data_IF_067544864255
#
_entry.id   IF_067544864255
#
_cell.length_a   1.000
_cell.length_b   1.000
_cell.length_c   1.000
_cell.angle_alpha   90.00
_cell.angle_beta   90.00
_cell.angle_gamma   90.00
#
_symmetry.space_group_name_H-M   'P 1'
#
loop_
_entity.id
_entity.type
_entity.pdbx_description
1 polymer ?
#
# COMPACT_ATOMS: atom_id res chain seq x y z
N UNK A 1 -8.06 -25.19 -9.07
CA UNK A 1 -8.41 -24.13 -8.35
C UNK A 1 -8.86 -23.11 -9.23
N UNK A 2 -10.08 -22.78 -8.90
CA UNK A 2 -10.37 -21.51 -9.45
C UNK A 2 -9.63 -20.44 -8.97
N UNK A 3 -9.71 -19.42 -10.13
CA UNK A 3 -8.24 -18.15 -9.48
C UNK A 3 -9.64 -17.11 -8.68
N UNK A 4 -11.02 -16.98 -8.66
CA UNK A 4 -11.58 -16.13 -8.16
C UNK A 4 -11.62 -16.31 -6.25
N UNK A 5 -11.22 -17.81 -6.06
CA UNK A 5 -11.02 -18.00 -5.16
C UNK A 5 -9.33 -17.83 -3.93
N UNK A 6 -8.69 -17.75 -4.97
CA UNK A 6 -7.39 -17.46 -4.37
C UNK A 6 -7.43 -15.87 -3.42
N UNK A 7 -7.42 -14.66 -4.36
CA UNK A 7 -8.00 -13.57 -3.78
C UNK A 7 -9.14 -13.48 -2.36
N UNK A 8 -9.55 -14.23 -2.48
CA UNK A 8 -10.85 -14.41 -1.45
C UNK A 8 -10.53 -14.97 -0.27
N UNK A 9 -9.60 -15.87 -0.52
CA UNK A 9 -8.78 -16.67 0.48
C UNK A 9 -7.59 -15.50 1.05
N UNK A 10 -7.47 -14.98 0.45
CA UNK A 10 -6.46 -13.53 0.97
C UNK A 10 -7.00 -13.19 1.44
N UNK A 11 -8.01 -12.54 1.53
CA UNK A 11 -8.94 -12.01 2.60
C UNK A 11 -9.33 -12.08 3.93
N UNK A 12 -9.18 -13.49 4.09
CA UNK A 12 -8.70 -14.46 5.54
C UNK A 12 -7.27 -13.89 6.26
N UNK A 13 -6.55 -13.75 5.46
CA UNK A 13 -5.21 -12.84 6.65
C UNK A 13 -5.80 -11.77 6.46
N UNK A 14 -5.18 -10.82 8.14
CA UNK A 14 -4.71 -10.00 8.71
C UNK A 14 -4.95 -8.82 8.38
N UNK A 15 -4.31 -7.76 8.28
CA UNK A 15 -4.36 -6.51 7.97
C UNK A 15 -4.27 -6.41 6.35
N UNK A 16 -4.95 -5.45 5.83
CA UNK A 16 -4.76 -5.40 4.33
C UNK A 16 -3.42 -4.97 3.63
N UNK A 17 -2.37 -4.66 4.29
CA UNK A 17 -1.05 -4.64 3.83
C UNK A 17 -0.65 -6.22 3.61
N UNK A 18 -0.94 -7.16 4.97
CA UNK A 18 -0.52 -8.87 4.46
C UNK A 18 -1.38 -9.39 2.91
N UNK A 19 -2.64 -9.21 3.17
CA UNK A 19 -3.34 -9.22 1.51
C UNK A 19 -2.66 -8.71 0.89
N UNK A 20 -2.30 -7.55 0.03
CA UNK A 20 -1.31 -7.03 -0.97
C UNK A 20 -0.15 -7.68 -1.25
N UNK A 21 0.15 -7.85 -0.37
CA UNK A 21 1.87 -9.01 -0.23
C UNK A 21 1.68 -10.19 -0.73
N UNK A 22 0.59 -10.67 0.13
CA UNK A 22 0.73 -12.11 -0.20
C UNK A 22 -0.11 -12.24 -1.53
N UNK A 23 -1.08 -11.52 -1.99
CA UNK A 23 -1.53 -11.43 -3.70
C UNK A 23 -0.56 -11.27 -4.44
N UNK A 24 0.26 -10.42 -4.26
CA UNK A 24 1.62 -10.38 -4.45
C UNK A 24 2.91 -12.13 -5.03
N UNK A 25 2.81 -12.34 -3.86
CA UNK A 25 3.85 -13.34 -3.13
C UNK A 25 3.33 -14.99 -4.85
N UNK A 26 1.51 -14.93 -4.65
CA UNK A 26 0.88 -15.99 -5.41
C UNK A 26 1.79 -15.51 -6.96
N UNK A 27 1.22 -14.05 -7.37
CA UNK A 27 1.59 -13.80 -8.66
C UNK A 27 3.39 -14.15 -9.09
N UNK A 28 4.43 -13.76 -7.90
CA UNK A 28 5.43 -14.38 -8.26
C UNK A 28 5.68 -15.41 -8.59
N UNK A 29 5.20 -16.58 -7.30
CA UNK A 29 4.85 -18.20 -7.75
C UNK A 29 4.69 -18.53 -9.04
N UNK A 30 3.49 -17.54 -9.40
CA UNK A 30 2.65 -18.41 -10.86
C UNK A 30 3.15 -17.58 -11.42
N UNK A 31 3.83 -16.43 -12.04
CA UNK A 31 4.20 -15.74 -13.25
C UNK A 31 5.76 -15.70 -12.92
N UNK A 32 6.95 -16.64 -13.23
CA UNK A 32 8.27 -16.51 -13.21
C UNK A 32 9.23 -15.64 -13.37
N UNK A 33 8.59 -14.99 -15.02
CA UNK A 33 9.13 -13.89 -15.64
C UNK A 33 8.51 -12.54 -14.73
N UNK A 34 7.88 -12.54 -13.93
CA UNK A 34 7.02 -11.28 -13.37
C UNK A 34 8.25 -11.33 -11.88
N UNK A 35 8.65 -12.72 -11.45
CA UNK A 35 9.60 -12.64 -10.44
C UNK A 35 10.66 -11.89 -11.20
N UNK A 36 11.34 -12.79 -12.22
CA UNK A 36 12.88 -12.27 -12.63
C UNK A 36 12.96 -10.83 -13.10
N UNK A 37 11.81 -10.12 -13.49
CA UNK A 37 11.61 -8.51 -13.61
C UNK A 37 11.69 -7.89 -12.32
N UNK A 38 11.04 -8.24 -11.10
CA UNK A 38 11.31 -7.80 -9.86
C UNK A 38 13.08 -7.64 -9.53
N UNK A 39 13.40 -9.12 -9.37
CA UNK A 39 15.14 -9.65 -9.03
C UNK A 39 15.59 -8.57 -9.74
N UNK A 40 15.62 -8.19 -11.03
CA UNK A 40 16.71 -7.58 -11.76
C UNK A 40 16.64 -6.27 -11.42
N UNK A 41 14.97 -5.52 -11.09
CA UNK A 41 14.60 -4.11 -10.90
C UNK A 41 15.45 -3.85 -9.21
N UNK A 42 15.22 -5.10 -8.44
CA UNK A 42 16.17 -5.17 -7.18
C UNK A 42 17.47 -5.25 -7.20
N UNK A 43 18.10 -4.75 -8.84
CA UNK A 43 19.64 -5.10 -8.78
C UNK A 43 20.25 -6.61 -8.36
N UNK A 44 19.19 -7.52 -8.52
CA UNK A 44 19.34 -9.38 -8.42
C UNK A 44 20.11 -9.59 -9.32
N UNK A 45 21.29 -9.70 -9.50
CA UNK A 45 21.58 -10.59 -11.27
C UNK A 45 21.07 -12.19 -11.26
N UNK A 46 19.94 -12.08 -12.68
CA UNK A 46 19.33 -12.70 -12.83
C UNK A 46 19.66 -13.87 -14.14
N UNK A 47 21.03 -13.34 -14.78
CA UNK A 47 21.28 -13.82 -16.03
C UNK A 47 22.03 -15.27 -16.09
N UNK A 48 22.25 -15.58 -13.99
CA UNK A 48 23.06 -16.53 -14.17
C UNK A 48 21.99 -17.40 -12.89
N UNK A 49 20.82 -17.42 -13.64
CA UNK A 49 20.01 -18.39 -12.83
C UNK A 49 19.24 -19.16 -13.77
N UNK A 50 20.13 -20.42 -13.64
CA UNK A 50 19.19 -21.79 -14.45
C UNK A 50 18.05 -22.11 -14.27
N UNK A 51 17.72 -22.39 -15.30
CA UNK A 51 15.93 -23.20 -14.98
C UNK A 51 15.77 -24.21 -13.82
N UNK A 52 16.88 -24.67 -13.47
CA UNK A 52 16.76 -25.13 -12.11
C UNK A 52 16.52 -24.56 -11.31
N UNK A 53 16.88 -23.57 -11.08
CA UNK A 53 17.33 -22.54 -10.14
C UNK A 53 16.02 -21.85 -9.60
N UNK A 54 15.42 -21.85 -10.61
CA UNK A 54 14.28 -20.79 -10.69
C UNK A 54 13.06 -21.75 -9.81
N UNK A 55 13.32 -23.03 -10.13
CA UNK A 55 12.28 -23.97 -9.36
C UNK A 55 12.18 -23.73 -8.16
N UNK A 56 13.83 -23.54 -7.34
CA UNK A 56 14.07 -23.12 -5.92
C UNK A 56 14.10 -22.43 -5.26
N UNK A 57 13.67 -21.04 -6.24
CA UNK A 57 13.67 -20.32 -5.56
C UNK A 57 12.20 -20.17 -4.59
N UNK A 58 12.59 -19.98 -3.50
CA UNK A 58 10.80 -20.09 -2.55
C UNK A 58 10.27 -18.77 -2.61
N UNK A 59 9.50 -18.46 -2.13
CA UNK A 59 8.70 -17.26 -2.32
C UNK A 59 7.39 -17.71 -1.09
N UNK A 60 7.68 -17.10 -0.30
CA UNK A 60 6.90 -17.10 1.34
C UNK A 60 6.39 -15.39 2.01
N UNK A 61 4.94 -15.99 2.75
CA UNK A 61 4.69 -14.19 2.59
C UNK A 61 4.44 -14.60 4.48
N UNK A 62 3.84 -13.83 5.58
CA UNK A 62 3.66 -13.57 6.32
C UNK A 62 5.13 -14.49 7.75
N UNK A 63 6.63 -14.50 6.83
CA UNK A 63 7.50 -15.11 7.56
C UNK A 63 7.88 -14.61 8.93
N UNK A 64 7.82 -15.54 9.93
CA UNK A 64 7.94 -15.12 11.42
C UNK A 64 9.72 -14.80 11.14
N UNK A 65 9.58 -13.83 12.23
CA UNK A 65 11.18 -13.21 12.36
C UNK A 65 12.12 -14.58 13.18
N UNK A 66 13.10 -14.88 12.37
CA UNK A 66 14.20 -15.93 13.35
C UNK A 66 14.49 -15.43 14.00
N UNK A 67 14.72 -15.94 15.36
CA UNK A 67 15.61 -15.40 16.37
C UNK A 67 14.79 -14.72 17.82
N UNK A 68 13.66 -14.92 17.79
CA UNK A 68 12.54 -14.93 18.70
C UNK A 68 11.74 -13.92 19.62
N UNK A 69 12.96 -12.66 18.90
CA UNK A 69 12.56 -11.27 19.39
C UNK A 69 11.23 -10.25 19.90
N UNK A 70 10.04 -10.75 19.13
CA UNK A 70 8.78 -10.49 19.09
C UNK A 70 8.24 -11.58 17.99
N UNK A 71 7.18 -12.43 19.10
CA UNK A 71 6.30 -13.82 18.08
C UNK A 71 5.19 -13.49 17.11
N UNK A 72 4.75 -11.99 17.57
CA UNK A 72 3.92 -11.33 16.67
C UNK A 72 4.36 -10.52 15.22
N UNK A 73 5.72 -9.51 15.11
CA UNK A 73 6.06 -9.15 14.13
C UNK A 73 6.34 -10.30 13.03
N UNK A 74 6.22 -10.18 12.02
CA UNK A 74 6.13 -11.33 10.65
C UNK A 74 6.41 -10.41 8.86
N UNK A 75 7.24 -10.61 8.34
CA UNK A 75 7.85 -10.43 6.95
C UNK A 75 6.80 -10.68 5.93
N UNK A 76 6.33 -9.64 5.47
CA UNK A 76 4.56 -9.43 4.70
C UNK A 76 5.12 -10.42 3.26
N UNK A 77 6.64 -10.22 2.90
CA UNK A 77 7.00 -12.03 1.68
C UNK A 77 8.33 -11.19 2.23
N UNK A 78 8.79 -12.64 1.36
CA UNK A 78 10.29 -13.25 1.46
C UNK A 78 10.53 -13.83 0.31
N UNK A 79 11.42 -13.68 -0.44
CA UNK A 79 11.83 -14.05 -1.85
C UNK A 79 13.79 -15.27 -1.43
N UNK A 80 13.80 -16.09 -1.49
CA UNK A 80 15.27 -16.62 -1.75
C UNK A 80 15.62 -17.88 -2.10
N UNK A 81 16.84 -17.73 -2.43
CA UNK A 81 17.40 -18.70 -3.22
C UNK A 81 18.78 -18.89 -2.16
N UNK A 82 18.96 -20.33 -1.75
CA UNK A 82 20.06 -20.61 -0.89
C UNK A 82 21.42 -20.11 -1.48
N UNK A 83 22.54 -19.36 -0.85
CA UNK A 83 23.90 -19.30 -1.38
C UNK A 83 23.80 -18.07 -2.47
N UNK A 84 22.49 -17.75 -2.99
CA UNK A 84 22.28 -16.53 -4.29
C UNK A 84 21.98 -15.35 -3.63
N UNK A 85 20.32 -15.36 -2.91
CA UNK A 85 19.85 -14.15 -2.60
C UNK A 85 18.89 -14.17 -1.45
N UNK A 86 18.72 -13.44 -1.01
CA UNK A 86 17.54 -13.08 0.24
C UNK A 86 16.66 -11.76 -0.06
N UNK A 87 15.86 -11.56 -0.71
CA UNK A 87 15.21 -10.81 -0.44
C UNK A 87 13.52 -10.18 0.62
N UNK A 88 13.82 -9.28 1.75
CA UNK A 88 12.72 -9.06 2.50
C UNK A 88 11.71 -7.78 1.64
N UNK A 89 10.72 -7.95 1.82
CA UNK A 89 9.47 -6.89 1.11
C UNK A 89 8.61 -6.45 2.37
N UNK A 90 8.69 -5.11 2.61
CA UNK A 90 7.77 -4.81 3.53
C UNK A 90 6.52 -3.70 2.72
N UNK A 91 5.60 -3.77 3.17
CA UNK A 91 4.39 -3.15 2.35
C UNK A 91 3.65 -2.21 3.40
N UNK A 92 3.58 -0.83 2.63
CA UNK A 92 2.92 -0.04 3.54
C UNK A 92 2.00 0.52 2.09
N UNK A 93 0.27 0.78 3.39
CA UNK A 93 -0.67 1.53 2.70
C UNK A 93 -1.11 2.11 3.70
N UNK A 94 -1.92 3.22 2.89
CA UNK A 94 -2.90 4.34 3.67
C UNK A 94 -1.81 5.51 4.12
N UNK A 95 -1.87 6.00 5.28
CA UNK A 95 -0.91 6.78 6.42
C UNK A 95 0.05 5.85 6.81
N UNK A 96 -0.27 4.75 6.81
CA UNK A 96 0.90 3.72 7.45
C UNK A 96 2.21 3.85 7.13
N UNK A 97 3.04 4.41 8.75
CA UNK A 97 4.45 5.03 8.43
C UNK A 97 5.19 4.06 8.55
N UNK A 98 6.55 3.89 7.91
CA UNK A 98 7.44 2.52 8.70
C UNK A 98 8.20 2.81 9.98
N UNK A 99 7.59 2.33 10.70
CA UNK A 99 8.15 2.06 12.44
C UNK A 99 9.48 1.96 12.14
N UNK A 100 10.28 2.92 12.76
CA UNK A 100 11.64 2.98 13.04
C UNK A 100 11.99 1.34 13.33
N UNK A 101 11.61 1.02 14.75
CA UNK A 101 11.83 -0.30 15.02
C UNK A 101 11.85 -1.52 14.01
N UNK A 102 10.86 -1.38 13.10
CA UNK A 102 10.60 -2.68 12.40
C UNK A 102 11.71 -2.62 11.10
N UNK A 103 12.10 -1.41 10.75
CA UNK A 103 13.36 -1.34 9.63
C UNK A 103 14.53 -1.60 10.15
N UNK A 104 15.03 -1.60 11.65
CA UNK A 104 15.95 -1.73 12.34
C UNK A 104 16.10 -3.69 12.26
N UNK A 105 14.52 -4.23 12.69
CA UNK A 105 14.60 -5.78 13.23
C UNK A 105 15.33 -5.70 11.38
N UNK A 106 14.69 -5.75 10.64
CA UNK A 106 15.03 -6.19 8.90
C UNK A 106 16.36 -6.47 8.79
N UNK A 107 17.19 -4.97 8.95
CA UNK A 107 18.27 -4.72 8.67
C UNK A 107 19.40 -5.63 9.77
N UNK A 108 18.84 -6.02 10.92
CA UNK A 108 19.36 -6.81 11.90
C UNK A 108 19.63 -8.48 10.81
N UNK A 109 18.34 -8.98 10.53
CA UNK A 109 18.44 -10.12 9.67
C UNK A 109 19.35 -9.91 8.53
N UNK A 110 19.24 -9.37 7.85
CA UNK A 110 19.88 -9.13 6.68
C UNK A 110 21.58 -9.37 6.46
N UNK A 111 21.64 -8.74 8.39
CA UNK A 111 23.05 -8.73 8.55
C UNK A 111 23.51 -10.11 8.88
N UNK A 112 23.06 -10.36 10.12
CA UNK A 112 22.88 -11.93 9.96
C UNK A 112 23.20 -12.72 9.07
N UNK A 113 22.46 -12.82 8.04
CA UNK A 113 22.18 -13.65 6.80
C UNK A 113 23.45 -13.39 6.13
N UNK A 114 24.38 -12.32 5.85
CA UNK A 114 25.69 -12.06 4.94
C UNK A 114 26.44 -13.10 5.27
N UNK A 115 27.29 -13.27 4.34
CA UNK A 115 27.94 -14.34 4.23
C UNK A 115 27.35 -16.08 3.53
N UNK A 116 25.36 -16.21 4.12
CA UNK A 116 24.93 -16.85 3.58
C UNK A 116 24.06 -16.65 1.83
N UNK A 117 24.02 -15.66 1.51
CA UNK A 117 23.52 -15.83 0.16
C UNK A 117 24.62 -14.18 -0.13
N UNK A 118 24.62 -14.75 -1.85
CA UNK A 118 25.74 -13.64 -2.25
C UNK A 118 24.85 -12.28 -2.33
N UNK A 119 23.31 -11.93 -2.32
CA UNK A 119 22.73 -10.99 -2.33
C UNK A 119 21.61 -10.60 -1.60
N UNK A 120 22.02 -9.18 -0.57
CA UNK A 120 20.78 -9.33 0.31
C UNK A 120 19.92 -8.28 0.10
N UNK A 121 18.38 -7.89 0.00
CA UNK A 121 17.73 -6.59 -0.04
C UNK A 121 16.96 -7.03 0.99
N UNK A 122 16.56 -5.19 1.11
CA UNK A 122 15.02 -4.96 2.08
C UNK A 122 14.64 -4.40 0.72
N UNK A 123 13.19 -4.59 0.24
CA UNK A 123 12.75 -4.04 -0.84
C UNK A 123 11.32 -3.40 0.49
N UNK A 124 10.98 -1.89 -0.10
CA UNK A 124 9.74 -1.48 0.39
C UNK A 124 9.37 -1.06 -0.62
N UNK A 125 7.85 -1.64 -0.01
CA UNK A 125 6.62 -1.30 -1.24
C UNK A 125 5.60 -0.12 -0.59
N UNK A 126 5.71 1.26 -1.07
CA UNK A 126 3.86 2.01 -0.36
C UNK A 126 3.15 2.42 -1.74
N UNK A 127 2.17 2.46 -1.00
CA UNK A 127 1.18 3.16 -1.74
C UNK A 127 1.19 4.09 -2.53
N UNK A 128 1.49 5.13 -1.24
CA UNK A 128 2.10 6.77 -1.88
C UNK A 128 3.47 7.01 -2.23
N UNK A 129 3.34 7.93 -2.95
CA UNK A 129 5.23 8.28 -3.20
C UNK A 129 5.64 8.95 -1.85
N UNK A 130 6.76 8.15 -1.29
CA UNK A 130 7.04 8.13 -0.18
C UNK A 130 8.77 8.29 -0.17
N UNK A 131 9.38 8.56 -1.44
CA UNK A 131 10.32 8.47 -2.02
C UNK A 131 11.74 9.64 -1.11
N UNK A 132 11.30 10.59 -0.52
CA UNK A 132 12.19 11.24 0.42
C UNK A 132 12.40 10.48 1.44
N UNK A 133 11.16 10.44 2.35
CA UNK A 133 11.04 9.91 3.47
C UNK A 133 11.72 8.19 3.62
N UNK A 134 12.07 7.39 2.85
CA UNK A 134 12.78 6.04 2.45
C UNK A 134 13.69 6.59 1.94
N UNK A 135 14.23 7.29 1.58
CA UNK A 135 16.49 8.24 1.14
C UNK A 135 16.39 8.28 2.57
N UNK A 136 15.67 9.32 3.54
CA UNK A 136 16.05 9.69 4.72
C UNK A 136 16.28 8.56 5.78
N UNK A 137 15.41 7.55 5.65
CA UNK A 137 15.41 5.69 6.14
C UNK A 137 16.88 5.02 5.92
N UNK A 138 16.76 5.02 4.48
CA UNK A 138 18.13 4.45 3.98
C UNK A 138 19.53 4.86 4.33
N UNK A 139 19.35 6.22 4.81
CA UNK A 139 20.65 7.03 4.99
C UNK A 139 20.94 6.97 7.06
N UNK A 140 20.10 6.53 7.32
CA UNK A 140 19.64 6.70 8.92
C UNK A 140 19.80 4.96 8.82
N UNK A 141 19.65 3.97 8.29
CA UNK A 141 19.77 2.84 8.48
C UNK A 141 21.48 2.54 8.04
N UNK A 142 22.02 3.01 6.83
CA UNK A 142 23.38 2.67 6.83
C UNK A 142 23.96 3.26 7.95
N UNK A 143 23.99 4.19 8.97
CA UNK A 143 24.70 5.08 9.73
C UNK A 143 24.48 4.07 10.92
N UNK A 144 23.62 3.11 11.36
CA UNK A 144 23.22 2.72 12.84
C UNK A 144 23.32 1.25 12.50
N UNK A 145 23.24 0.77 10.99
CA UNK A 145 23.54 -0.78 10.86
C UNK A 145 24.12 -0.85 9.79
N UNK A 146 24.91 -2.06 9.35
CA UNK A 146 26.22 -2.39 8.17
C UNK A 146 25.39 -2.57 7.24
N UNK A 147 24.05 -2.23 7.05
CA UNK A 147 23.20 -2.32 5.71
C UNK A 147 23.67 -0.94 3.99
N UNK A 148 24.21 -2.08 3.77
CA UNK A 148 25.53 -1.66 2.33
C UNK A 148 24.44 -0.78 1.27
N UNK A 149 25.62 0.01 0.92
CA UNK A 149 24.56 0.78 -0.32
C UNK A 149 23.81 0.07 -1.01
N UNK A 150 22.78 0.16 -1.56
CA UNK A 150 22.34 -0.82 -2.54
C UNK A 150 21.16 -2.36 -2.39
N UNK A 151 21.95 -2.19 -0.79
CA UNK A 151 20.87 -3.62 0.00
C UNK A 151 19.45 -2.53 0.32
N UNK A 152 19.22 -1.49 0.31
CA UNK A 152 17.65 -0.94 0.79
C UNK A 152 17.04 -0.46 -1.30
N UNK A 153 16.28 -0.87 -1.11
CA UNK A 153 15.39 -0.50 -2.56
C UNK A 153 13.60 0.04 -2.13
N UNK A 154 13.57 0.83 -2.85
CA UNK A 154 12.40 1.84 -2.39
C UNK A 154 11.54 1.45 -3.76
N UNK A 155 10.18 1.20 -3.83
CA UNK A 155 9.38 0.76 -5.16
C UNK A 155 7.62 1.39 -4.48
N UNK A 156 6.89 1.65 -5.76
CA UNK A 156 5.44 1.83 -5.47
C UNK A 156 4.67 0.58 -5.65
N UNK A 157 3.44 0.63 -5.43
CA UNK A 157 2.69 -0.62 -5.81
C UNK A 157 2.52 -0.05 -7.49
N UNK A 158 2.35 0.93 -7.85
CA UNK A 158 2.23 1.89 -8.82
C UNK A 158 3.26 0.56 -10.05
N UNK A 159 4.31 0.84 -9.53
CA UNK A 159 5.57 0.14 -9.94
C UNK A 159 5.33 -1.10 -10.43
N UNK A 160 4.79 -1.93 -9.30
CA UNK A 160 4.85 -3.66 -8.89
C UNK A 160 3.54 -3.75 -10.39
N UNK A 161 2.29 -2.80 -10.42
CA UNK A 161 1.32 -3.22 -10.99
C UNK A 161 1.89 -3.46 -12.39
N UNK A 162 3.03 -2.02 -12.78
CA UNK A 162 3.44 -1.43 -14.32
C UNK A 162 4.23 -2.87 -14.82
N UNK A 163 5.10 -3.42 -14.00
CA UNK A 163 5.88 -4.59 -13.95
C UNK A 163 5.07 -6.00 -14.29
N UNK A 164 4.55 -5.91 -13.59
CA UNK A 164 3.43 -7.56 -14.09
C UNK A 164 2.57 -7.14 -14.93
N UNK A 165 2.40 -5.72 -15.33
CA UNK A 165 1.36 -5.86 -16.91
C UNK A 165 2.01 -5.71 -18.16
N UNK A 166 3.47 -5.05 -17.81
CA UNK A 166 4.34 -5.06 -19.00
C UNK A 166 5.27 -6.75 -19.02
N UNK A 167 5.06 -7.54 -18.44
CA UNK A 167 5.84 -8.96 -18.16
C UNK A 167 4.55 -9.88 -18.89
N UNK A 168 4.76 -10.29 -20.34
CA UNK A 168 4.53 -11.71 -20.96
C UNK A 168 3.77 -12.20 -20.05
N UNK A 169 2.70 -13.00 -19.69
CA UNK A 169 2.04 -13.76 -19.21
C UNK A 169 1.29 -15.07 -20.31
N UNK A 170 1.48 -16.65 -19.78
CA UNK A 170 1.09 -17.58 -20.31
C UNK A 170 -0.36 -17.53 -20.38
N UNK A 171 -1.38 -18.02 -21.40
CA UNK A 171 -2.77 -18.15 -20.95
C UNK A 171 -3.24 -18.09 -19.96
N UNK A 172 -2.76 -19.17 -19.60
CA UNK A 172 -3.44 -19.55 -17.68
C UNK A 172 -3.01 -18.71 -16.81
N UNK A 173 -2.07 -18.11 -16.79
CA UNK A 173 -1.89 -17.01 -16.12
C UNK A 173 -2.03 -15.02 -15.95
N UNK A 174 -2.69 -14.97 -16.93
CA UNK A 174 -3.56 -13.95 -17.36
C UNK A 174 -4.41 -13.24 -16.89
N UNK A 175 -5.23 -14.53 -16.43
CA UNK A 175 -6.71 -14.03 -15.71
C UNK A 175 -6.19 -13.88 -14.56
N UNK A 176 -5.05 -14.39 -13.82
CA UNK A 176 -4.63 -14.30 -12.38
C UNK A 176 -3.98 -12.88 -12.24
N UNK A 177 -3.05 -12.41 -13.54
CA UNK A 177 -2.24 -11.36 -12.94
C UNK A 177 -3.02 -10.42 -13.42
N UNK A 178 -4.44 -10.47 -14.22
CA UNK A 178 -5.44 -9.00 -14.36
C UNK A 178 -6.21 -8.81 -13.27
N UNK A 179 -6.64 -9.62 -12.53
CA UNK A 179 -7.34 -10.11 -11.39
C UNK A 179 -6.49 -9.28 -10.19
N UNK A 180 -4.69 -9.39 -9.83
CA UNK A 180 -3.82 -8.90 -9.52
C UNK A 180 -4.07 -7.53 -9.65
N UNK A 181 -3.65 -7.08 -11.05
CA UNK A 181 -3.97 -5.55 -11.35
C UNK A 181 -5.08 -4.92 -11.48
N UNK A 182 -6.20 -5.41 -10.74
CA UNK A 182 -7.79 -4.50 -10.28
C UNK A 182 -7.34 -4.51 -8.97
N UNK A 183 -7.14 -5.56 -8.36
CA UNK A 183 -7.13 -5.26 -6.96
C UNK A 183 -6.14 -4.63 -6.15
N UNK A 184 -5.16 -4.44 -6.67
CA UNK A 184 -3.97 -3.20 -6.42
C UNK A 184 -4.42 -1.92 -7.09
N UNK A 185 -5.19 -1.84 -8.27
CA UNK A 185 -5.86 -0.78 -9.01
C UNK A 185 -6.67 0.02 -8.12
N UNK A 186 -8.01 -1.35 -7.46
CA UNK A 186 -8.75 -0.71 -6.36
C UNK A 186 -8.07 0.29 -4.82
N UNK A 187 -6.96 -0.82 -4.23
CA UNK A 187 -6.35 -0.04 -3.60
C UNK A 187 -5.54 1.33 -4.00
N UNK A 188 -5.16 1.31 -4.96
CA UNK A 188 -4.49 2.22 -5.23
C UNK A 188 -5.24 3.84 -5.37
N UNK A 189 -6.73 3.15 -5.89
CA UNK A 189 -7.89 4.19 -6.28
C UNK A 189 -8.44 5.13 -5.45
N UNK A 190 -8.46 4.83 -4.17
CA UNK A 190 -9.18 5.45 -2.97
C UNK A 190 -7.77 5.87 -1.69
N UNK A 191 -8.47 7.14 -1.11
CA UNK A 191 -7.87 7.92 -0.41
C UNK A 191 -6.49 8.82 -0.92
N UNK A 192 -6.27 10.00 -0.52
CA UNK A 192 -5.58 11.44 -0.69
C UNK A 192 -5.52 11.53 1.18
N UNK A 193 -4.35 11.35 1.29
CA UNK A 193 -3.79 11.53 2.82
C UNK A 193 -4.27 12.97 3.32
N UNK A 194 -4.92 13.03 4.01
CA UNK A 194 -5.48 14.13 5.06
C UNK A 194 -5.09 15.32 4.80
N UNK A 195 -3.38 14.59 5.55
CA UNK A 195 -2.31 15.57 6.12
C UNK A 195 -1.70 16.56 4.88
N UNK A 196 -1.92 15.85 3.82
CA UNK A 196 -1.18 16.58 2.46
C UNK A 196 -1.77 17.21 1.90
N UNK A 197 -3.14 17.50 2.45
CA UNK A 197 -3.88 18.66 1.95
C UNK A 197 -3.96 19.65 2.38
N UNK A 198 -3.22 20.78 2.10
CA UNK A 198 -3.20 22.11 2.18
C UNK A 198 -4.64 22.27 2.31
N UNK A 199 -5.40 22.47 3.61
CA UNK A 199 -6.73 22.97 3.57
C UNK A 199 -6.61 24.78 3.64
N UNK A 200 -7.01 25.09 2.25
CA UNK A 200 -7.16 26.09 2.03
C UNK A 200 -8.18 26.98 2.59
N UNK A 201 -7.93 28.05 3.07
CA UNK A 201 -8.86 28.86 4.28
C UNK A 201 -10.24 28.45 3.80
N UNK A 202 -10.57 27.15 4.69
CA UNK A 202 -12.11 26.99 4.84
C UNK A 202 -12.76 28.94 5.14
N UNK A 203 -13.61 29.55 4.93
CA UNK A 203 -14.78 30.40 4.99
C UNK A 203 -15.24 29.68 6.20
N UNK A 204 -15.13 30.89 7.54
CA UNK A 204 -15.63 30.29 8.46
C UNK A 204 -16.92 30.58 8.65
N UNK A 205 -17.59 30.16 8.69
CA UNK A 205 -19.43 29.66 8.65
C UNK A 205 -19.91 29.71 10.16
N UNK A 206 -20.12 31.32 10.30
CA UNK A 206 -21.40 31.81 11.11
C UNK A 206 -22.69 31.33 11.32
N UNK A 207 -23.12 30.99 11.76
CA UNK A 207 -24.94 30.30 11.75
C UNK A 207 -25.68 31.02 12.98
N UNK A 208 -26.21 32.07 12.18
CA UNK A 208 -27.16 33.04 13.39
C UNK A 208 -28.83 32.21 12.92
N UNK A 209 -29.94 32.39 14.10
CA UNK A 209 -31.13 32.42 14.36
C UNK A 209 -31.41 33.60 13.23
N UNK A 210 -32.47 33.92 12.86
CA UNK A 210 -33.13 34.84 12.43
C UNK A 210 -34.98 34.84 12.37
N UNK A 211 -35.63 35.84 13.27
CA UNK A 211 -36.73 35.80 12.69
C UNK A 211 -37.10 35.95 11.38
N UNK A 212 -38.50 34.56 11.27
CA UNK A 212 -39.00 34.84 9.22
C UNK A 212 -39.42 36.22 9.15
N UNK A 213 -39.69 37.18 9.58
CA UNK A 213 -39.91 38.63 9.07
C UNK A 213 -38.34 39.04 8.68
N UNK A 214 -37.19 38.77 9.18
CA UNK A 214 -36.24 39.42 9.04
C UNK A 214 -35.39 38.70 7.48
N UNK A 215 -35.68 37.75 7.09
CA UNK A 215 -35.36 36.69 6.20
C UNK A 215 -35.33 38.02 4.73
N UNK A 216 -36.07 38.37 4.70
CA UNK A 216 -36.86 39.44 3.74
C UNK A 216 -35.43 40.30 3.47
N UNK A 217 -35.39 41.10 4.73
CA UNK A 217 -34.12 41.95 4.55
C UNK A 217 -33.01 41.67 4.23
N UNK A 218 -32.23 40.63 4.98
CA UNK A 218 -31.00 40.03 4.96
C UNK A 218 -30.60 39.15 3.37
N UNK A 219 -32.07 38.46 2.60
CA UNK A 219 -31.86 38.07 1.47
C UNK A 219 -31.47 39.60 0.31
N UNK A 220 -32.22 40.86 0.70
CA UNK A 220 -31.80 42.31 -0.18
C UNK A 220 -30.66 42.49 0.18
N UNK A 221 -30.15 42.39 1.29
CA UNK A 221 -28.94 42.97 1.62
C UNK A 221 -27.24 41.95 0.88
N UNK A 222 -27.43 41.36 0.28
CA UNK A 222 -26.55 40.05 -0.48
C UNK A 222 -25.85 39.11 0.80
N UNK A 223 -26.32 38.78 1.80
CA UNK A 223 -26.22 37.76 1.83
C UNK A 223 -26.14 36.17 1.54
N UNK A 224 -25.27 35.40 1.56
CA UNK A 224 -24.88 34.22 0.44
C UNK A 224 -25.57 33.13 0.92
N UNK A 225 -26.66 33.09 0.29
CA UNK A 225 -27.87 31.54 0.88
C UNK A 225 -26.98 30.70 0.12
N UNK A 226 -26.69 29.75 0.45
CA UNK A 226 -26.28 28.49 -0.46
C UNK A 226 -28.05 27.67 -0.31
N UNK A 227 -28.39 27.22 -1.22
CA UNK A 227 -29.29 26.66 -1.17
C UNK A 227 -29.30 24.70 -0.64
N UNK A 228 -29.88 24.70 0.50
CA UNK A 228 -30.21 23.65 1.01
C UNK A 228 -30.74 22.02 0.63
N UNK A 229 -29.57 21.46 -0.26
CA UNK A 229 -29.67 20.02 -0.75
C UNK A 229 -30.38 18.84 0.31
N UNK A 230 -31.36 18.95 0.87
CA UNK A 230 -32.10 18.32 1.85
C UNK A 230 -33.06 17.59 0.83
N UNK A 231 -32.81 16.34 0.45
CA UNK A 231 -34.11 14.99 0.34
C UNK A 231 -35.15 15.14 1.26
N UNK A 232 -36.29 15.80 0.27
CA UNK A 232 -37.48 15.18 1.16
C UNK A 232 -37.78 13.64 1.20
N UNK A 233 -37.72 13.54 2.53
CA UNK A 233 -38.27 12.14 2.88
C UNK A 233 -39.71 11.94 2.90
N UNK A 234 -40.24 11.78 1.69
CA UNK A 234 -41.86 11.10 1.97
C UNK A 234 -41.80 9.92 2.66
N UNK A 235 -42.67 10.20 3.68
CA UNK A 235 -43.54 9.07 4.42
C UNK A 235 -44.37 10.10 5.53
N UNK A 236 -45.47 9.66 5.82
CA UNK A 236 -46.49 10.41 6.57
C UNK A 236 -46.02 10.35 7.92
N UNK A 237 -46.75 11.12 8.54
CA UNK A 237 -46.62 11.54 10.34
C UNK A 237 -47.00 13.05 10.49
N UNK A 238 -47.83 13.50 10.90
CA UNK A 238 -48.26 15.02 11.02
C UNK A 238 -47.21 15.65 12.33
N UNK A 239 -46.31 16.28 11.92
CA UNK A 239 -45.46 17.52 12.32
C UNK A 239 -45.30 18.65 11.42
N UNK A 240 -45.60 19.74 11.63
CA UNK A 240 -45.30 20.91 11.27
C UNK A 240 -43.67 21.47 11.67
N UNK A 241 -43.06 20.65 10.14
CA UNK A 241 -41.87 21.19 10.12
C UNK A 241 -41.70 22.68 9.40
N UNK A 242 -41.46 23.80 10.44
CA UNK A 242 -40.94 24.86 10.02
C UNK A 242 -39.86 24.65 9.38
N UNK A 243 -39.66 25.22 7.85
CA UNK A 243 -37.90 24.83 7.25
C UNK A 243 -36.91 25.88 7.84
N UNK A 244 -36.12 25.44 8.42
CA UNK A 244 -35.28 25.96 8.65
C UNK A 244 -34.34 26.34 7.69
N UNK A 245 -34.72 27.80 7.18
CA UNK A 245 -33.43 28.27 6.18
C UNK A 245 -32.33 28.95 6.54
N UNK A 246 -31.16 28.88 6.08
CA UNK A 246 -29.89 29.08 6.80
C UNK A 246 -29.31 30.34 5.76
N UNK A 247 -29.11 31.68 6.20
CA UNK A 247 -28.23 32.70 5.81
C UNK A 247 -26.67 32.17 6.11
N UNK A 248 -25.77 32.35 5.11
CA UNK A 248 -24.54 32.04 5.44
C UNK A 248 -23.87 33.72 5.42
#
# INVERSE_FOLDING_TARGET
MRVDNVFHLLNRFGAHEDQISAAFGVILQAHPLALLSLLRFLRIPTVTLHPKDRKQIAVETQVPYAGGVDEQSRIDLQIRLPGRFLVLLESKLGATRLGRNQLDKYAAILQNERGTYDHVRLALVTQFDRKAEAEALAGRLRQRTDLRAGEFCYLRWATVRQLVAETPAPACIRFLSARFLDYVGDIMSNKRIIQDQVIKDMPEVMITSTDPDWWDFAVKERATCQENNTRRRQKGGGGSTTPIRCII
#
